data_IF_277504634369
#
_entry.id   IF_277504634369
#
_cell.length_a   1.000
_cell.length_b   1.000
_cell.length_c   1.000
_cell.angle_alpha   90.00
_cell.angle_beta   90.00
_cell.angle_gamma   90.00
#
_symmetry.space_group_name_H-M   'P 1'
#
loop_
_entity.id
_entity.type
_entity.pdbx_description
1 polymer ?
#
# COMPACT_ATOMS: atom_id res chain seq x y z
N UNK A 1 -9.32 -21.34 11.62
CA UNK A 1 -8.16 -21.01 10.58
C UNK A 1 -8.36 -19.91 10.31
N UNK A 2 -7.63 -18.90 10.36
CA UNK A 2 -7.86 -17.02 10.91
C UNK A 2 -6.93 -16.42 9.40
N UNK A 3 -7.94 -15.73 8.82
CA UNK A 3 -7.64 -14.61 7.82
C UNK A 3 -6.52 -14.21 7.89
N UNK A 4 -5.73 -14.08 6.68
CA UNK A 4 -4.12 -13.36 6.43
C UNK A 4 -4.47 -12.44 5.64
N UNK A 5 -5.81 -12.00 5.03
CA UNK A 5 -6.20 -11.23 4.47
C UNK A 5 -6.72 -10.11 4.76
N UNK A 6 -5.79 -8.78 4.66
CA UNK A 6 -6.22 -7.40 5.65
C UNK A 6 -6.68 -6.23 4.60
N UNK A 7 -7.06 -5.10 4.91
CA UNK A 7 -7.88 -4.25 4.01
C UNK A 7 -8.19 -4.48 2.74
N UNK A 8 -8.96 -3.06 2.34
CA UNK A 8 -9.34 -3.07 0.89
C UNK A 8 -8.69 -1.94 -0.08
N UNK A 9 -8.14 -2.30 -1.33
CA UNK A 9 -8.02 -1.48 -2.26
C UNK A 9 -8.29 -0.62 -2.48
N UNK A 10 -8.49 0.38 -2.72
CA UNK A 10 -9.29 1.30 -3.48
C UNK A 10 -8.78 2.45 -4.40
N UNK A 11 -9.54 3.27 -5.22
CA UNK A 11 -8.92 3.74 -6.63
C UNK A 11 -9.39 5.01 -6.30
N UNK A 12 -8.34 5.39 -7.35
CA UNK A 12 -7.98 7.21 -6.82
C UNK A 12 -8.05 7.68 -8.65
N UNK A 13 -8.95 8.44 -8.84
CA UNK A 13 -9.30 9.32 -10.12
C UNK A 13 -7.90 10.39 -9.99
N UNK A 14 -7.14 10.04 -11.06
CA UNK A 14 -5.82 11.42 -11.38
C UNK A 14 -6.58 12.71 -11.60
N UNK A 15 -6.32 13.69 -10.88
CA UNK A 15 -6.70 14.99 -11.05
C UNK A 15 -6.04 16.02 -11.76
N UNK A 16 -6.62 16.87 -12.50
CA UNK A 16 -6.04 18.06 -13.25
C UNK A 16 -5.16 18.70 -13.42
N UNK A 17 -4.15 18.23 -12.70
CA UNK A 17 -2.58 18.34 -12.21
C UNK A 17 -2.42 17.62 -10.56
N UNK A 18 -3.08 16.54 -10.90
CA UNK A 18 -3.11 15.72 -9.95
C UNK A 18 -1.79 15.02 -8.81
N UNK A 19 -0.54 15.38 -9.18
CA UNK A 19 1.20 15.13 -8.98
C UNK A 19 1.65 13.98 -8.80
N UNK A 20 2.27 13.95 -8.89
CA UNK A 20 3.15 12.74 -9.09
C UNK A 20 2.96 11.54 -8.44
N UNK A 21 3.07 10.13 -8.62
CA UNK A 21 3.48 9.01 -8.52
C UNK A 21 3.72 9.00 -6.09
N UNK A 22 4.34 9.54 -6.25
CA UNK A 22 5.26 10.16 -5.07
C UNK A 22 4.01 10.97 -4.37
N UNK A 23 3.48 11.88 -4.83
CA UNK A 23 2.73 13.03 -4.00
C UNK A 23 1.24 12.08 -3.31
N UNK A 24 1.19 11.13 -4.43
CA UNK A 24 -0.30 10.36 -4.14
C UNK A 24 -0.06 8.95 -3.29
N UNK A 25 1.26 8.58 -3.56
CA UNK A 25 1.36 7.46 -2.22
C UNK A 25 1.70 8.09 -0.97
N UNK A 26 2.02 9.56 -0.92
CA UNK A 26 2.30 9.60 0.49
C UNK A 26 0.35 10.28 0.88
N UNK A 27 -0.23 10.42 0.04
CA UNK A 27 -1.85 11.01 0.31
C UNK A 27 -2.47 10.09 1.42
N UNK A 28 -1.86 8.74 0.47
CA UNK A 28 -2.57 7.34 0.79
C UNK A 28 -1.22 6.82 1.65
N UNK A 29 -0.53 7.16 2.36
CA UNK A 29 0.91 6.36 2.94
C UNK A 29 0.62 4.60 2.69
N UNK A 30 1.19 4.63 1.34
CA UNK A 30 1.35 3.56 0.37
C UNK A 30 2.84 3.77 0.23
N UNK A 31 3.80 2.94 -0.01
CA UNK A 31 4.68 2.80 -0.41
C UNK A 31 4.85 3.31 -2.04
N UNK A 32 5.78 4.21 -2.45
CA UNK A 32 6.04 4.71 -3.92
C UNK A 32 5.68 3.44 -5.09
N UNK A 33 7.18 2.53 -4.74
CA UNK A 33 7.37 1.21 -5.43
C UNK A 33 6.16 -0.29 -5.32
N UNK A 34 5.16 0.19 -4.58
CA UNK A 34 4.07 -0.71 -4.64
C UNK A 34 3.10 -0.27 -4.97
N UNK A 35 2.87 1.24 -5.33
CA UNK A 35 1.88 1.94 -6.04
C UNK A 35 1.99 1.52 -7.33
N UNK A 36 3.50 2.01 -7.79
CA UNK A 36 4.13 2.04 -8.94
C UNK A 36 4.01 0.44 -9.73
N UNK A 37 4.55 -0.40 -8.67
CA UNK A 37 4.18 -2.51 -9.13
C UNK A 37 2.02 -2.34 -9.63
N UNK A 38 1.37 -1.70 -8.79
CA UNK A 38 0.42 -1.88 -8.54
C UNK A 38 -0.41 -0.77 -10.15
N UNK A 39 0.42 -0.16 -10.60
CA UNK A 39 -0.23 0.77 -11.61
C UNK A 39 1.18 0.90 -13.17
N UNK A 40 0.92 -0.65 -13.34
CA UNK A 40 2.28 -0.96 -14.80
C UNK A 40 1.96 0.31 -15.67
N UNK A 41 2.95 0.64 -16.18
CA UNK A 41 2.88 1.73 -17.60
C UNK A 41 2.04 3.48 -17.07
N UNK A 42 2.06 3.14 -15.92
CA UNK A 42 1.79 4.77 -15.86
C UNK A 42 3.15 5.57 -15.49
N UNK A 43 2.95 6.80 -16.06
CA UNK A 43 4.07 7.68 -16.09
C UNK A 43 4.35 8.28 -14.35
N UNK A 44 5.18 8.16 -13.52
CA UNK A 44 5.47 8.31 -12.06
C UNK A 44 5.70 9.72 -11.91
N UNK A 45 5.85 10.67 -12.77
CA UNK A 45 6.04 11.89 -12.64
C UNK A 45 5.17 12.48 -12.83
N UNK A 46 4.25 12.36 -13.90
CA UNK A 46 3.35 12.91 -14.72
C UNK A 46 1.83 11.66 -14.77
N UNK A 47 1.51 11.53 -14.25
CA UNK A 47 0.03 10.65 -14.12
C UNK A 47 -1.16 10.93 -14.94
N UNK A 48 -1.64 10.32 -15.89
CA UNK A 48 -2.41 10.59 -16.90
C UNK A 48 -3.79 11.33 -16.53
N UNK A 49 -4.25 12.61 -16.36
CA UNK A 49 -5.36 13.17 -15.52
C UNK A 49 -6.37 12.25 -16.37
N UNK A 50 -7.52 11.75 -15.53
CA UNK A 50 -8.80 11.14 -15.31
C UNK A 50 -8.32 9.70 -15.58
N UNK A 51 -7.32 9.13 -15.56
CA UNK A 51 -6.85 7.66 -15.32
C UNK A 51 -6.99 7.29 -14.36
N UNK A 52 -7.28 5.75 -13.56
CA UNK A 52 -7.30 5.29 -12.85
C UNK A 52 -6.56 4.71 -11.98
N UNK A 53 -5.82 5.08 -11.06
CA UNK A 53 -5.35 3.89 -10.33
C UNK A 53 -5.79 3.26 -8.97
N UNK A 54 -4.76 2.03 -8.95
CA UNK A 54 -5.37 1.39 -7.80
C UNK A 54 -4.49 1.37 -7.25
N UNK A 55 -4.92 2.26 -5.61
CA UNK A 55 -4.40 1.94 -4.54
C UNK A 55 -4.23 0.87 -3.51
N UNK A 56 -3.12 0.24 -3.31
CA UNK A 56 -2.83 -1.48 -2.60
C UNK A 56 -2.79 -1.12 -1.74
N UNK A 57 -4.09 -0.82 -0.77
CA UNK A 57 -4.23 -0.83 0.62
C UNK A 57 -4.58 -2.69 1.66
N UNK A 58 -5.09 -3.46 0.55
CA UNK A 58 -5.07 -4.61 0.79
C UNK A 58 -4.08 -5.80 0.67
N UNK A 59 -3.33 -5.98 1.66
CA UNK A 59 -2.49 -7.20 2.07
C UNK A 59 -2.72 -8.30 2.56
N UNK A 60 -1.93 -9.38 1.84
CA UNK A 60 -1.53 -10.62 2.54
C UNK A 60 -0.53 -10.28 4.11
N UNK A 61 -0.82 -10.98 5.26
CA UNK A 61 0.12 -10.94 6.44
C UNK A 61 1.16 -11.87 6.20
N UNK A 62 2.12 -11.74 6.66
CA UNK A 62 3.15 -12.47 6.65
C UNK A 62 2.98 -14.08 7.25
N UNK A 63 3.91 -14.90 6.65
CA UNK A 63 3.87 -16.03 7.61
C UNK A 63 4.98 -16.32 8.55
N UNK A 64 4.78 -15.60 9.60
CA UNK A 64 5.42 -15.16 10.72
C UNK A 64 4.92 -14.84 11.95
N UNK A 65 5.43 -14.79 13.07
CA UNK A 65 4.79 -14.90 14.57
C UNK A 65 4.06 -12.94 13.89
N UNK A 66 3.12 -13.44 14.53
CA UNK A 66 2.42 -11.93 15.21
C UNK A 66 2.32 -11.29 16.00
N UNK A 67 3.80 -10.66 16.41
CA UNK A 67 4.56 -10.05 17.32
C UNK A 67 5.08 -9.41 17.45
N UNK A 68 5.27 -8.39 18.09
CA UNK A 68 6.21 -6.97 17.92
C UNK A 68 6.32 -6.45 16.46
N UNK A 69 7.91 -6.65 15.80
CA UNK A 69 8.06 -6.16 14.52
C UNK A 69 8.38 -7.30 13.69
N UNK A 70 7.52 -7.42 12.43
CA UNK A 70 7.86 -8.11 11.63
C UNK A 70 8.27 -6.87 10.21
N UNK A 71 9.34 -7.49 9.74
CA UNK A 71 9.89 -6.59 8.39
C UNK A 71 9.62 -8.03 7.35
N UNK A 72 9.15 -7.04 6.48
CA UNK A 72 9.17 -8.07 4.96
C UNK A 72 10.19 -7.45 3.78
N UNK A 73 11.56 -7.59 3.74
CA UNK A 73 12.60 -7.22 2.72
C UNK A 73 12.09 -7.04 1.46
N UNK A 74 11.22 -8.14 0.95
CA UNK A 74 11.02 -8.31 -0.27
C UNK A 74 9.58 -7.03 -0.79
N UNK A 75 8.60 -6.66 -0.21
CA UNK A 75 7.76 -6.10 -0.15
C UNK A 75 8.22 -4.26 0.39
N UNK A 76 9.05 -4.07 1.29
CA UNK A 76 10.23 -3.35 1.87
C UNK A 76 8.56 -3.05 3.15
N UNK A 77 8.28 -3.58 3.74
CA UNK A 77 6.97 -3.39 4.49
C UNK A 77 7.07 -3.76 5.70
N UNK A 78 6.57 -3.03 6.95
CA UNK A 78 7.02 -2.65 8.25
C UNK A 78 5.83 -3.46 8.67
N UNK A 79 5.23 -4.59 9.42
CA UNK A 79 4.12 -4.78 10.46
C UNK A 79 4.93 -4.63 11.63
N UNK A 80 3.62 -4.30 12.64
CA UNK A 80 3.66 -3.93 13.93
C UNK A 80 2.74 -4.35 14.44
N UNK A 81 2.96 -5.57 15.40
CA UNK A 81 1.79 -5.98 16.01
C UNK A 81 1.56 -5.51 17.87
N UNK A 82 0.89 -4.86 18.34
CA UNK A 82 1.19 -3.84 19.21
C UNK A 82 1.27 -5.28 20.61
N UNK A 83 1.64 -5.40 21.58
CA UNK A 83 1.33 -6.27 22.98
C UNK A 83 0.03 -6.16 23.53
N UNK A 84 -1.13 -7.42 23.23
CA UNK A 84 -2.21 -7.04 24.15
C UNK A 84 -3.27 -6.72 22.73
N UNK A 85 -2.93 -6.55 21.44
CA UNK A 85 -4.05 -6.34 20.87
C UNK A 85 -3.97 -7.07 19.75
N UNK A 86 -5.12 -6.94 19.08
CA UNK A 86 -5.67 -7.79 18.19
C UNK A 86 -5.61 -7.12 16.85
N UNK A 87 -4.36 -6.26 16.36
CA UNK A 87 -4.38 -5.59 15.54
C UNK A 87 -3.56 -5.36 14.72
N UNK A 88 -2.92 -5.15 13.18
CA UNK A 88 -1.96 -4.79 12.69
C UNK A 88 -2.04 -3.51 12.31
N UNK A 89 -0.81 -2.90 12.66
CA UNK A 89 -0.06 -1.36 11.54
C UNK A 89 0.61 -1.96 10.45
N UNK A 90 0.65 -1.65 9.57
CA UNK A 90 1.09 -1.61 8.53
C UNK A 90 1.75 -0.75 7.77
#
# INVERSE_FOLDING_TARGET
>A
AGSRLVGENKFHVVENDGGSLEAIAKKYNVGFLALLQANPGVDPYVPRAGSVLTIPLQTLLPDAPREGIVINIAELRLYYYPPGKNSVTV
#
